data_IF_635486382642
#
_entry.id   IF_635486382642
#
_cell.length_a   1.000
_cell.length_b   1.000
_cell.length_c   1.000
_cell.angle_alpha   90.00
_cell.angle_beta   90.00
_cell.angle_gamma   90.00
#
_symmetry.space_group_name_H-M   'P 1'
#
loop_
_entity.id
_entity.type
_entity.pdbx_description
1 polymer ?
#
# COMPACT_ATOMS: atom_id res chain seq x y z
N UNK A 1 -3.86 11.20 12.63
CA UNK A 1 -3.07 9.80 12.30
C UNK A 1 -2.06 10.42 11.55
N UNK A 2 -0.42 10.23 11.32
CA UNK A 2 0.22 10.54 10.36
C UNK A 2 0.41 9.21 9.28
N UNK A 3 0.95 9.61 7.77
CA UNK A 3 1.09 8.56 7.02
C UNK A 3 2.04 7.68 7.57
N UNK A 4 3.06 8.34 8.28
CA UNK A 4 4.47 7.46 9.14
C UNK A 4 4.12 6.16 9.61
N UNK A 5 3.13 6.59 10.63
CA UNK A 5 2.82 5.24 11.30
C UNK A 5 2.04 4.11 10.15
N UNK A 6 1.14 4.77 9.42
CA UNK A 6 1.28 2.92 8.66
C UNK A 6 2.04 2.75 7.76
N UNK A 7 2.85 3.60 7.47
CA UNK A 7 4.45 3.11 6.71
C UNK A 7 5.18 2.12 8.31
N UNK A 8 5.32 2.70 8.93
CA UNK A 8 5.61 1.86 10.05
C UNK A 8 5.32 0.14 10.20
N UNK A 9 4.00 0.59 11.17
CA UNK A 9 2.73 -0.76 10.77
C UNK A 9 3.11 -1.43 9.44
N UNK A 10 3.32 -0.79 8.23
CA UNK A 10 3.79 -1.91 7.17
C UNK A 10 5.14 -2.65 6.80
N UNK A 11 6.29 -1.45 7.44
CA UNK A 11 7.61 -2.06 7.11
C UNK A 11 7.62 -3.20 8.61
N UNK A 12 6.76 -2.73 9.74
CA UNK A 12 7.09 -4.14 10.28
C UNK A 12 6.18 -4.87 10.98
N UNK A 13 5.41 -5.36 9.60
CA UNK A 13 4.13 -6.00 9.04
C UNK A 13 3.40 -6.65 10.55
N UNK A 14 2.84 -5.26 11.10
CA UNK A 14 2.06 -4.88 12.37
C UNK A 14 0.94 -4.71 12.02
N UNK A 15 -0.09 -5.98 11.49
CA UNK A 15 -1.63 -5.99 11.30
C UNK A 15 -1.62 -7.54 11.02
N UNK A 16 -2.58 -7.70 10.71
CA UNK A 16 -3.25 -9.38 10.17
C UNK A 16 -3.36 -9.25 8.36
N UNK A 17 -2.30 -9.73 8.08
CA UNK A 17 -2.66 -9.38 6.78
C UNK A 17 -3.63 -10.26 5.81
N UNK A 18 -4.37 -10.86 6.12
CA UNK A 18 -5.47 -11.46 5.84
C UNK A 18 -6.50 -10.61 5.72
N UNK A 19 -6.47 -9.26 6.30
CA UNK A 19 -7.38 -7.76 6.47
C UNK A 19 -7.62 -7.24 5.04
N UNK A 20 -6.63 -7.14 4.45
CA UNK A 20 -6.55 -6.22 3.05
C UNK A 20 -7.39 -6.76 2.03
N UNK A 21 -8.34 -5.86 1.85
CA UNK A 21 -9.32 -5.45 0.33
C UNK A 21 -8.96 -4.46 -0.13
N UNK A 22 -9.75 -4.44 -1.41
CA UNK A 22 -9.75 -3.40 -2.57
C UNK A 22 -11.09 -2.76 -2.53
N UNK A 23 -11.35 -1.49 -3.04
CA UNK A 23 -12.32 -0.84 -3.04
C UNK A 23 -13.70 -1.58 -2.89
N UNK A 24 -13.77 -2.64 -3.74
CA UNK A 24 -14.85 -3.98 -3.98
C UNK A 24 -14.84 -4.34 -2.89
N UNK A 25 -14.34 -5.01 -2.22
CA UNK A 25 -14.19 -5.59 -0.93
C UNK A 25 -13.31 -6.92 -1.45
N UNK A 26 -12.72 -7.19 -2.45
CA UNK A 26 -11.93 -8.34 -3.00
C UNK A 26 -10.63 -8.71 -2.27
N UNK A 27 -10.28 -9.33 -1.39
CA UNK A 27 -9.32 -9.77 -1.26
C UNK A 27 -7.66 -9.82 -1.56
N UNK A 28 -6.91 -8.97 -1.06
CA UNK A 28 -5.58 -8.64 -1.16
C UNK A 28 -4.58 -9.35 -0.87
N UNK A 29 -4.22 -10.45 -1.02
CA UNK A 29 -2.59 -11.09 -0.69
C UNK A 29 -1.45 -10.48 -0.51
N UNK A 30 -0.42 -10.04 0.10
CA UNK A 30 1.06 -9.34 -0.07
C UNK A 30 1.91 -10.45 -0.27
N UNK A 31 2.29 -10.50 -1.02
CA UNK A 31 3.71 -11.22 -1.00
C UNK A 31 4.67 -10.96 -0.86
N UNK A 32 5.07 -9.96 -1.21
CA UNK A 32 6.06 -9.08 -0.76
C UNK A 32 5.68 -7.68 -0.45
N UNK A 33 6.18 -7.44 1.18
CA UNK A 33 6.13 -5.98 1.53
C UNK A 33 7.22 -4.68 0.90
N UNK A 34 7.95 -5.26 -0.21
CA UNK A 34 8.89 -4.16 -0.56
C UNK A 34 9.80 -3.93 0.49
N UNK A 35 10.34 -2.30 -0.21
CA UNK A 35 11.84 -1.36 0.27
C UNK A 35 11.18 -0.22 1.13
N UNK A 36 10.96 0.21 2.06
CA UNK A 36 10.99 1.83 2.58
C UNK A 36 11.89 2.95 1.21
N UNK A 37 11.21 3.75 0.79
CA UNK A 37 11.82 4.60 0.18
C UNK A 37 11.78 5.78 1.28
N UNK A 38 12.92 6.38 1.17
CA UNK A 38 13.29 7.66 2.12
C UNK A 38 13.10 8.82 1.06
N UNK A 39 13.12 8.82 -0.22
CA UNK A 39 13.49 9.87 -0.70
C UNK A 39 12.08 10.18 -1.34
N UNK A 40 11.53 11.27 -2.27
CA UNK A 40 10.18 11.60 -3.26
C UNK A 40 9.86 10.38 -3.80
N UNK A 41 8.69 10.46 -3.62
CA UNK A 41 7.80 9.77 -4.46
C UNK A 41 7.07 8.83 -3.47
N UNK A 42 6.67 7.43 -4.19
CA UNK A 42 5.83 6.53 -3.50
C UNK A 42 6.55 5.94 -2.20
N UNK A 43 5.90 5.57 -0.95
CA UNK A 43 6.47 5.21 0.22
C UNK A 43 7.35 3.97 0.25
N UNK A 44 6.85 2.77 -0.49
CA UNK A 44 7.66 1.37 -0.50
C UNK A 44 8.11 1.03 -2.17
N UNK A 45 9.18 0.12 -2.42
CA UNK A 45 9.16 0.04 -3.47
C UNK A 45 9.13 -1.05 -3.52
N UNK A 46 9.00 -1.97 -4.92
CA UNK A 46 9.18 -3.15 -5.29
C UNK A 46 8.05 -4.08 -4.37
N UNK A 47 7.37 -3.35 -4.39
CA UNK A 47 5.75 -4.40 -2.98
C UNK A 47 5.22 -5.58 -4.38
N UNK A 48 5.17 -6.40 -3.50
CA UNK A 48 4.22 -7.46 -4.53
C UNK A 48 2.76 -8.07 -3.79
N UNK A 49 1.80 -7.79 -4.25
CA UNK A 49 0.68 -8.66 -4.11
C UNK A 49 -0.09 -9.17 -5.34
N UNK A 50 -0.80 -10.10 -4.93
CA UNK A 50 -1.86 -10.41 -5.67
C UNK A 50 -3.47 -10.47 -5.13
N UNK A 51 -4.16 -10.06 -6.26
CA UNK A 51 -5.74 -10.00 -6.04
C UNK A 51 -6.50 -10.71 -7.38
N UNK A 52 -7.17 -11.17 -6.71
CA UNK A 52 -8.39 -11.85 -8.03
C UNK A 52 -7.76 -12.36 -9.04
N UNK A 53 -6.82 -13.15 -8.03
CA UNK A 53 -5.67 -14.31 -9.08
C UNK A 53 -4.39 -13.91 -9.64
N UNK A 54 -4.69 -12.24 -9.81
CA UNK A 54 -3.33 -11.88 -10.72
C UNK A 54 -2.74 -11.24 -10.03
N UNK A 55 -1.12 -11.58 -10.11
CA UNK A 55 0.25 -10.90 -9.49
C UNK A 55 0.26 -9.49 -9.81
N UNK A 56 0.90 -8.64 -9.14
CA UNK A 56 1.03 -6.76 -9.52
C UNK A 56 2.31 -7.03 -8.67
N UNK A 57 3.33 -6.41 -9.28
CA UNK A 57 4.58 -5.93 -9.14
C UNK A 57 4.73 -4.83 -9.32
N UNK A 58 5.10 -3.81 -8.18
CA UNK A 58 5.10 -2.27 -8.35
C UNK A 58 5.34 -1.18 -7.00
N UNK A 59 5.39 -0.24 -6.69
CA UNK A 59 5.66 0.89 -5.54
C UNK A 59 4.25 0.89 -5.03
N UNK A 60 4.18 1.30 -3.50
CA UNK A 60 3.01 1.59 -2.71
C UNK A 60 3.30 2.79 -1.97
N UNK A 61 2.08 3.36 -2.32
CA UNK A 61 1.73 4.89 -1.43
C UNK A 61 0.60 4.82 -0.27
N UNK A 62 0.64 5.34 0.56
CA UNK A 62 -0.06 5.34 1.90
C UNK A 62 -0.22 6.68 2.15
N UNK A 63 -1.67 6.24 2.18
CA UNK A 63 -3.18 7.58 2.65
C UNK A 63 -3.69 7.61 3.80
N UNK A 64 -3.99 8.52 4.94
CA UNK A 64 -4.44 8.08 6.19
C UNK A 64 -6.13 8.66 5.69
N UNK A 65 -6.06 9.52 4.54
CA UNK A 65 -7.44 9.69 4.12
C UNK A 65 -7.68 8.88 2.09
N UNK A 66 -8.27 8.23 2.30
CA UNK A 66 -8.57 8.05 0.79
C UNK A 66 -8.93 9.40 -0.12
N UNK A 67 -9.65 10.33 0.41
CA UNK A 67 -9.40 12.06 -0.31
C UNK A 67 -7.88 12.43 -1.29
N UNK A 68 -6.75 11.97 -0.47
CA UNK A 68 -6.02 12.59 -0.66
C UNK A 68 -5.17 11.84 -2.30
N UNK A 69 -5.53 10.44 -2.28
CA UNK A 69 -5.93 10.11 -3.80
C UNK A 69 -5.40 11.07 -4.93
N UNK A 70 -6.79 12.30 -4.79
CA UNK A 70 -7.44 13.00 -5.48
C UNK A 70 -6.46 14.79 -5.51
N UNK A 71 -5.70 14.49 -4.50
CA UNK A 71 -4.96 15.44 -3.83
C UNK A 71 -3.60 15.61 -4.78
N UNK A 72 -2.86 14.47 -4.79
CA UNK A 72 -1.74 13.59 -5.68
C UNK A 72 -1.83 13.41 -6.79
N UNK A 73 -3.13 13.51 -7.32
CA UNK A 73 -3.84 13.73 -8.73
C UNK A 73 -3.33 12.35 -9.52
N UNK A 74 -3.04 10.90 -8.63
CA UNK A 74 -3.51 9.90 -8.77
C UNK A 74 -4.37 9.27 -10.13
N UNK A 75 -5.16 10.22 -10.28
CA UNK A 75 -6.35 9.89 -11.40
C UNK A 75 -6.01 10.88 -12.57
N UNK A 76 -4.91 11.57 -12.79
CA UNK A 76 -4.48 12.40 -13.96
C UNK A 76 -3.56 11.25 -14.95
#
# INVERSE_FOLDING_TARGET
>A
MKEKFLQTLWENKVFNPLLFKDTDGNPIEILDFGKLNSNAGPDFHSVKIKTQGITFFGNAEFHVKSSDWLLHKHSE
#
